data_IF_051201518882
#
_entry.id   IF_051201518882
#
_cell.length_a   1.000
_cell.length_b   1.000
_cell.length_c   1.000
_cell.angle_alpha   90.00
_cell.angle_beta   90.00
_cell.angle_gamma   90.00
#
_symmetry.space_group_name_H-M   'P 1'
#
loop_
_entity.id
_entity.type
_entity.pdbx_description
1 polymer ?
#
# COMPACT_ATOMS: atom_id res chain seq x y z
N UNK A 1 23.17 5.86 25.29
CA UNK A 1 22.34 6.55 24.24
C UNK A 1 21.65 4.63 23.90
N UNK A 2 20.44 4.54 24.23
CA UNK A 2 19.66 3.86 24.34
C UNK A 2 19.04 3.00 22.90
N UNK A 3 20.51 1.82 22.82
CA UNK A 3 20.23 0.83 21.70
C UNK A 3 18.82 0.41 21.64
N UNK A 4 17.65 0.74 20.89
CA UNK A 4 16.27 -0.19 21.26
C UNK A 4 16.50 -1.64 20.46
N UNK A 5 16.76 -2.52 21.58
CA UNK A 5 17.07 -3.95 21.82
C UNK A 5 15.90 -4.15 21.01
N UNK A 6 16.29 -5.24 19.82
CA UNK A 6 14.88 -4.98 18.87
C UNK A 6 15.05 -5.34 17.19
N UNK A 7 15.32 -6.13 16.71
CA UNK A 7 15.35 -5.98 15.36
C UNK A 7 14.70 -5.08 14.63
N UNK A 8 14.83 -4.21 14.05
CA UNK A 8 14.61 -3.05 13.56
C UNK A 8 14.53 -3.21 12.27
N UNK A 9 13.03 -2.72 11.36
CA UNK A 9 13.03 -2.65 9.91
C UNK A 9 13.36 -1.04 9.54
N UNK A 10 14.16 -0.61 9.16
CA UNK A 10 14.38 0.34 8.11
C UNK A 10 13.35 0.51 6.09
N UNK A 11 12.93 1.59 6.25
CA UNK A 11 12.16 2.20 5.18
C UNK A 11 12.92 3.30 4.79
N UNK A 12 13.82 2.87 3.47
CA UNK A 12 13.85 4.47 2.74
C UNK A 12 13.87 4.11 1.04
N UNK A 13 13.68 5.51 0.48
CA UNK A 13 13.83 6.11 -0.61
C UNK A 13 14.69 5.90 -1.31
N UNK A 14 14.95 5.18 -2.29
CA UNK A 14 16.32 5.50 -2.98
C UNK A 14 15.52 4.91 -4.47
N UNK A 15 16.36 5.78 -6.09
CA UNK A 15 16.11 5.11 -7.11
C UNK A 15 14.97 5.50 -7.69
N UNK A 16 13.78 6.18 -7.02
CA UNK A 16 12.59 5.96 -7.19
C UNK A 16 11.59 4.51 -6.97
N UNK A 17 12.12 3.97 -6.19
CA UNK A 17 12.01 3.09 -5.45
C UNK A 17 12.23 3.21 -3.88
N UNK A 18 11.08 2.01 -2.98
CA UNK A 18 11.01 2.05 -1.60
C UNK A 18 11.87 0.59 -1.22
N UNK A 19 12.74 0.94 -0.37
CA UNK A 19 13.99 0.12 -0.11
C UNK A 19 13.44 -0.67 1.19
N UNK A 20 13.64 -1.88 1.62
CA UNK A 20 12.85 -2.31 2.92
C UNK A 20 14.03 -3.37 3.73
N UNK A 21 14.59 -2.72 4.81
CA UNK A 21 16.07 -3.41 5.35
C UNK A 21 15.29 -3.61 6.71
N UNK A 22 15.91 -5.21 7.25
CA UNK A 22 15.72 -5.12 8.27
C UNK A 22 17.18 -5.51 8.65
N UNK A 23 17.22 -5.49 9.81
CA UNK A 23 18.84 -5.10 10.73
C UNK A 23 18.03 -5.68 12.02
N UNK A 24 19.41 -6.74 11.99
CA UNK A 24 19.74 -7.04 13.59
C UNK A 24 20.12 -6.79 14.82
N UNK A 25 19.67 -6.99 15.86
CA UNK A 25 20.58 -6.08 17.22
C UNK A 25 22.58 -6.06 17.05
N UNK A 26 22.91 -7.11 15.74
CA UNK A 26 24.27 -7.04 16.10
C UNK A 26 24.53 -5.55 14.63
N UNK A 27 23.47 -4.76 14.09
CA UNK A 27 24.16 -4.34 13.01
C UNK A 27 24.56 -5.12 11.82
N UNK A 28 23.29 -6.50 11.75
CA UNK A 28 23.51 -7.11 10.43
C UNK A 28 22.67 -7.10 9.65
N UNK A 29 22.61 -6.49 8.28
CA UNK A 29 21.83 -6.46 7.62
C UNK A 29 21.36 -8.06 7.57
N UNK A 30 20.02 -8.55 6.99
CA UNK A 30 19.52 -9.84 7.56
C UNK A 30 18.84 -9.91 6.08
N UNK A 31 17.90 -8.52 6.04
CA UNK A 31 17.19 -8.45 4.90
C UNK A 31 17.36 -7.07 4.22
N UNK A 32 17.23 -7.12 2.53
CA UNK A 32 17.37 -5.79 1.49
C UNK A 32 16.67 -6.49 0.53
N UNK A 33 15.50 -5.86 0.64
CA UNK A 33 14.52 -5.68 -0.87
C UNK A 33 14.18 -4.73 -1.36
N UNK A 34 14.17 -4.14 -2.67
CA UNK A 34 13.67 -2.94 -3.28
C UNK A 34 12.05 -3.21 -4.13
N UNK A 35 11.09 -2.10 -3.24
CA UNK A 35 9.33 -2.19 -3.83
C UNK A 35 9.47 -1.42 -4.72
N UNK A 36 8.77 -1.64 -5.97
CA UNK A 36 7.90 -0.66 -6.71
C UNK A 36 6.71 0.39 -5.42
N UNK A 37 6.51 1.46 -6.06
CA UNK A 37 5.20 1.96 -5.37
C UNK A 37 4.21 1.49 -5.28
N UNK A 38 3.90 0.89 -6.37
CA UNK A 38 2.67 0.09 -6.14
C UNK A 38 2.60 -1.47 -5.59
N UNK A 39 4.03 -1.69 -5.36
CA UNK A 39 4.20 -3.12 -4.30
C UNK A 39 3.87 -2.71 -2.84
N UNK A 40 4.74 -2.13 -2.38
CA UNK A 40 4.82 -1.36 -1.25
C UNK A 40 3.48 -0.87 -1.11
N UNK A 41 2.50 -0.19 -1.29
CA UNK A 41 1.45 -0.06 -1.36
C UNK A 41 0.50 -1.01 -1.18
N UNK A 42 0.57 -2.00 -2.19
CA UNK A 42 0.32 -3.42 -1.94
C UNK A 42 1.04 -4.57 -0.37
N UNK A 43 1.70 -4.04 0.16
CA UNK A 43 2.65 -4.66 1.05
C UNK A 43 2.12 -4.37 2.49
N UNK A 44 1.65 -2.58 2.59
CA UNK A 44 1.10 -2.40 3.16
C UNK A 44 -0.70 -2.27 3.87
N UNK A 45 -1.37 -2.58 2.56
CA UNK A 45 -2.15 -3.13 3.04
C UNK A 45 -2.48 -4.34 3.62
N UNK A 46 -1.69 -5.30 3.29
CA UNK A 46 -1.52 -6.61 3.84
C UNK A 46 -1.34 -6.25 4.94
N UNK A 47 -0.53 -5.60 4.98
CA UNK A 47 0.39 -5.58 6.69
C UNK A 47 -0.94 -5.10 7.84
N UNK A 48 -1.43 -4.39 7.29
CA UNK A 48 -2.55 -3.09 8.18
C UNK A 48 -3.40 -4.30 8.30
N UNK A 49 -4.41 -5.02 6.86
CA UNK A 49 -5.46 -5.95 6.95
C UNK A 49 -4.71 -7.51 7.86
N UNK A 50 -3.51 -7.88 7.87
CA UNK A 50 -3.45 -8.81 8.94
C UNK A 50 -2.92 -8.34 10.56
N UNK A 51 -2.76 -7.09 10.64
CA UNK A 51 -2.79 -6.44 12.45
C UNK A 51 -4.05 -6.11 12.66
N UNK A 52 -4.85 -5.69 11.51
CA UNK A 52 -6.44 -5.27 12.33
C UNK A 52 -7.49 -6.86 12.54
N UNK A 53 -7.01 -7.76 11.84
CA UNK A 53 -7.72 -9.35 12.04
C UNK A 53 -7.26 -9.73 13.39
N UNK A 54 -5.36 -9.20 13.75
CA UNK A 54 -5.26 -10.07 14.97
C UNK A 54 -5.32 -8.83 15.99
N UNK A 55 -5.63 -7.83 16.08
CA UNK A 55 -6.49 -6.54 17.02
C UNK A 55 -8.00 -7.45 17.57
N UNK A 56 -8.48 -7.72 15.76
CA UNK A 56 -9.75 -8.08 16.03
C UNK A 56 -9.81 -9.37 16.40
N UNK A 57 -9.13 -10.61 16.85
CA UNK A 57 -9.49 -11.56 17.06
C UNK A 57 -8.89 -11.57 18.66
N UNK A 58 -8.36 -10.48 19.28
CA UNK A 58 -7.83 -10.15 20.80
C UNK A 58 -9.15 -9.71 21.37
N UNK A 59 -10.27 -9.38 21.19
CA UNK A 59 -11.44 -8.53 21.59
C UNK A 59 -12.39 -9.43 20.92
N UNK A 60 -13.42 -10.24 21.41
CA UNK A 60 -14.70 -10.94 21.38
C UNK A 60 -15.49 -9.88 22.10
N UNK A 61 -15.29 -8.35 21.61
CA UNK A 61 -16.03 -7.50 23.03
C UNK A 61 -16.52 -6.10 21.65
N UNK A 62 -16.61 -5.73 20.30
CA UNK A 62 -16.84 -4.47 19.47
C UNK A 62 -17.05 -4.61 18.52
N UNK A 63 -18.09 -4.63 17.79
CA UNK A 63 -18.86 -4.14 16.70
C UNK A 63 -18.33 -3.15 16.05
N UNK A 64 -17.85 -3.44 15.21
CA UNK A 64 -16.93 -2.43 13.68
C UNK A 64 -17.40 -2.77 12.29
N UNK A 65 -17.36 -3.25 11.50
CA UNK A 65 -17.82 -3.51 10.27
C UNK A 65 -17.65 -2.09 9.70
N UNK A 66 -16.73 -1.61 9.82
CA UNK A 66 -16.72 0.05 8.93
C UNK A 66 -15.67 -0.55 7.72
N UNK A 67 -17.07 -0.86 6.38
CA UNK A 67 -16.95 -0.65 4.97
C UNK A 67 -15.53 -0.17 4.30
N UNK A 68 -15.36 -1.39 3.37
CA UNK A 68 -14.66 -1.68 2.41
C UNK A 68 -15.50 -0.64 1.23
N UNK A 69 -15.10 0.16 1.37
CA UNK A 69 -15.46 1.44 0.14
C UNK A 69 -14.70 1.00 -0.89
N UNK A 70 -14.56 0.35 -1.60
CA UNK A 70 -14.17 0.12 -2.91
C UNK A 70 -14.88 1.19 -3.58
N UNK A 71 -13.60 2.45 -3.48
CA UNK A 71 -13.94 3.44 -4.55
C UNK A 71 -13.27 3.32 -6.09
N UNK A 72 -14.54 2.57 -6.55
CA UNK A 72 -14.76 2.01 -8.27
C UNK A 72 -14.48 3.20 -8.79
N UNK A 73 -13.68 3.35 -8.84
CA UNK A 73 -12.87 4.56 -9.90
C UNK A 73 -13.74 3.93 -11.64
N UNK A 74 -15.20 4.62 -11.58
CA UNK A 74 -15.89 4.52 -12.71
C UNK A 74 -15.46 5.78 -13.71
N UNK A 75 -14.54 5.69 -14.00
CA UNK A 75 -13.80 6.59 -15.31
C UNK A 75 -14.65 6.01 -16.43
N UNK A 76 -15.78 7.30 -16.82
CA UNK A 76 -16.39 7.22 -18.21
C UNK A 76 -16.49 8.90 -18.65
N UNK A 77 -14.98 9.04 -19.04
CA UNK A 77 -15.07 10.06 -19.99
C UNK A 77 -15.41 10.35 -21.01
N UNK A 78 -15.92 10.96 -22.18
CA UNK A 78 -16.11 11.28 -23.59
C UNK A 78 -17.32 10.61 -24.91
N UNK A 79 -18.57 11.48 -23.64
CA UNK A 79 -19.18 11.25 -25.08
C UNK A 79 -19.13 13.14 -25.94
N UNK A 80 -18.42 12.22 -27.01
CA UNK A 80 -17.95 13.80 -27.77
C UNK A 80 -18.31 12.90 -29.09
N UNK A 81 -18.97 12.67 -30.03
CA UNK A 81 -19.39 12.06 -31.28
C UNK A 81 -20.32 12.74 -31.74
N UNK A 82 -20.43 13.59 -32.19
CA UNK A 82 -20.72 15.13 -33.52
C UNK A 82 -20.41 14.43 -34.67
N UNK A 83 -20.49 14.18 -35.46
CA UNK A 83 -20.25 13.90 -37.06
C UNK A 83 -19.82 15.49 -37.72
N UNK A 84 -19.17 15.55 -38.94
CA UNK A 84 -19.23 16.72 -39.76
C UNK A 84 -20.15 15.90 -40.81
N UNK A 85 -21.54 16.97 -40.83
CA UNK A 85 -21.84 16.61 -42.02
C UNK A 85 -21.41 17.70 -43.47
N UNK A 86 -20.99 16.17 -44.22
CA UNK A 86 -20.76 16.44 -45.52
C UNK A 86 -21.16 17.55 -46.39
N UNK A 87 -20.12 17.99 -47.14
CA UNK A 87 -20.75 19.34 -48.27
C UNK A 87 -22.17 19.07 -49.12
N UNK A 88 -22.67 19.55 -49.27
CA UNK A 88 -24.17 19.62 -50.85
C UNK A 88 -23.03 19.34 -52.02
N UNK A 89 -23.33 18.60 -52.56
CA UNK A 89 -22.88 18.20 -54.66
C UNK A 89 -23.38 19.78 -55.07
#
# INVERSE_FOLDING_TARGET
MAGHEGERWDVSIKNNAIYLERISDSDEQLFDDSLAVDEARGLAGLLRKFADKLEGSGDSGGTGDSGDSDESDASKASEGSEKPSGQRT
#
